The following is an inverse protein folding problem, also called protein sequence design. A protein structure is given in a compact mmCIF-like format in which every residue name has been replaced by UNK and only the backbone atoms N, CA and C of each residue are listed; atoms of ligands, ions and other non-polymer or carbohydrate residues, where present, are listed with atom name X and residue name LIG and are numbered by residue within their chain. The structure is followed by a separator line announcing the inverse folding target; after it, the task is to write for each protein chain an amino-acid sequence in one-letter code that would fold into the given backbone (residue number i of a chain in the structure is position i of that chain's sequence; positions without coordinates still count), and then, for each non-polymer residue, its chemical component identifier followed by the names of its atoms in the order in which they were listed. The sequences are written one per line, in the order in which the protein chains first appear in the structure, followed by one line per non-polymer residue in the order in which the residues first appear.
data_IF_196576419573
#
_entry.id   IF_196576419573
#
_cell.length_a   1.000
_cell.length_b   1.000
_cell.length_c   1.000
_cell.angle_alpha   90.00
_cell.angle_beta   90.00
_cell.angle_gamma   90.00
#
_symmetry.space_group_name_H-M   'P 1'
#
loop_
_entity.id
_entity.type
_entity.pdbx_description
1 polymer ?
#
# COMPACT_ATOMS: atom_id res chain seq x y z
N UNK A 1 8.02 19.58 -33.26
CA UNK A 1 7.76 20.78 -32.19
C UNK A 1 7.97 21.92 -32.98
N UNK A 2 7.11 23.23 -32.60
CA UNK A 2 6.51 23.97 -33.12
C UNK A 2 8.09 25.70 -33.53
N UNK A 3 8.41 26.16 -34.29
CA UNK A 3 9.72 26.83 -34.66
C UNK A 3 9.65 27.21 -33.65
N UNK A 4 8.45 28.66 -32.83
CA UNK A 4 8.56 29.52 -31.50
C UNK A 4 8.78 28.72 -30.23
N UNK A 5 8.84 27.04 -30.23
CA UNK A 5 9.29 26.20 -29.17
C UNK A 5 10.69 26.13 -28.77
N UNK A 6 11.08 26.36 -30.04
CA UNK A 6 12.64 25.95 -29.96
C UNK A 6 13.18 26.64 -29.04
N UNK A 7 13.10 27.93 -28.82
CA UNK A 7 13.94 28.85 -27.79
C UNK A 7 13.54 28.32 -25.94
N UNK A 8 12.85 27.34 -26.20
CA UNK A 8 12.53 27.47 -24.70
C UNK A 8 13.61 25.66 -24.37
N UNK A 9 14.47 25.55 -25.32
CA UNK A 9 15.06 24.43 -25.01
C UNK A 9 16.39 24.64 -25.54
N UNK A 10 17.42 25.69 -24.80
CA UNK A 10 18.26 26.16 -25.14
C UNK A 10 19.42 25.31 -24.07
N UNK A 11 20.32 24.91 -24.67
CA UNK A 11 21.22 24.27 -24.00
C UNK A 11 22.69 24.55 -23.48
N UNK A 12 23.14 24.94 -22.67
CA UNK A 12 24.71 25.86 -22.65
C UNK A 12 25.79 24.75 -22.61
N UNK A 13 26.98 24.56 -23.71
CA UNK A 13 28.55 23.50 -23.42
C UNK A 13 29.07 23.93 -23.77
N UNK A 14 30.39 24.20 -23.12
CA UNK A 14 31.85 24.87 -23.47
C UNK A 14 31.63 26.19 -23.76
N UNK A 15 30.61 26.78 -23.25
CA UNK A 15 30.56 28.22 -23.74
C UNK A 15 29.79 28.53 -25.22
N UNK A 16 29.36 27.71 -25.61
CA UNK A 16 28.47 27.71 -26.92
C UNK A 16 26.95 27.28 -26.60
N UNK A 17 26.30 27.68 -26.85
CA UNK A 17 24.41 27.68 -27.15
C UNK A 17 24.05 27.08 -28.16
N UNK A 18 23.24 25.59 -27.96
CA UNK A 18 22.15 24.50 -28.49
C UNK A 18 21.05 24.90 -28.65
N UNK A 19 20.24 24.73 -29.46
CA UNK A 19 19.04 24.71 -29.34
C UNK A 19 18.60 23.09 -29.95
N UNK A 20 17.69 22.07 -28.59
CA UNK A 20 17.34 20.91 -28.62
C UNK A 20 16.46 20.86 -29.70
N UNK A 21 16.59 20.14 -30.66
CA UNK A 21 15.11 20.09 -31.71
C UNK A 21 14.19 18.75 -31.73
N UNK A 22 14.77 17.92 -30.51
CA UNK A 22 13.86 17.07 -29.70
C UNK A 22 13.07 17.24 -28.62
N UNK A 23 12.32 16.66 -28.55
CA UNK A 23 11.45 16.48 -26.95
C UNK A 23 13.02 16.21 -25.91
N UNK A 24 13.17 17.40 -24.80
CA UNK A 24 14.33 16.91 -23.72
C UNK A 24 13.84 15.86 -23.06
N UNK A 25 14.56 15.16 -22.56
CA UNK A 25 14.56 14.37 -21.38
C UNK A 25 14.31 15.14 -20.16
N UNK A 26 13.45 14.37 -19.23
CA UNK A 26 13.09 15.29 -17.52
C UNK A 26 12.41 16.91 -18.34
N UNK A 27 12.05 17.11 -19.11
CA UNK A 27 11.10 18.60 -19.45
C UNK A 27 9.85 18.03 -19.30
N UNK A 28 8.86 18.78 -18.43
CA UNK A 28 8.04 18.69 -17.84
C UNK A 28 6.49 18.37 -18.60
N UNK A 29 6.66 18.95 -19.91
CA UNK A 29 5.60 18.87 -21.04
C UNK A 29 6.17 17.41 -21.85
N UNK A 30 7.30 16.93 -21.50
CA UNK A 30 7.78 15.88 -22.88
C UNK A 30 6.92 14.50 -22.38
N UNK A 31 6.79 14.25 -21.55
CA UNK A 31 5.82 12.91 -21.55
C UNK A 31 4.54 12.70 -21.79
N UNK A 32 3.77 14.22 -21.18
CA UNK A 32 2.48 13.97 -21.65
C UNK A 32 2.48 13.95 -23.30
N UNK A 33 3.76 15.35 -24.21
CA UNK A 33 3.52 14.71 -25.65
C UNK A 33 3.71 13.57 -25.93
N UNK A 34 4.94 12.73 -25.80
CA UNK A 34 5.21 11.48 -26.21
C UNK A 34 4.53 10.65 -25.72
N UNK A 35 3.48 10.99 -24.62
CA UNK A 35 2.04 10.37 -24.30
C UNK A 35 1.63 10.00 -24.90
N UNK A 36 0.44 11.44 -25.19
CA UNK A 36 -0.46 11.38 -26.82
C UNK A 36 0.58 10.89 -27.88
N UNK A 37 1.22 10.98 -28.38
CA UNK A 37 1.47 10.71 -29.89
C UNK A 37 1.57 8.65 -29.47
N UNK A 38 2.23 8.23 -28.53
CA UNK A 38 1.81 7.12 -28.30
C UNK A 38 0.84 6.57 -28.33
N UNK A 39 -0.41 7.12 -27.74
CA UNK A 39 -1.57 7.07 -27.53
C UNK A 39 -2.24 6.83 -29.00
N UNK A 40 -1.91 7.55 -29.69
CA UNK A 40 -2.90 7.33 -31.10
C UNK A 40 -2.02 6.10 -32.02
N UNK A 41 -0.89 6.15 -31.73
CA UNK A 41 -0.30 4.83 -32.42
C UNK A 41 -0.77 3.28 -31.93
N UNK A 42 -1.26 3.46 -30.86
CA UNK A 42 -1.86 2.26 -29.90
C UNK A 42 -3.30 2.10 -30.51
N UNK A 43 -3.52 3.37 -30.55
CA UNK A 43 -5.16 3.16 -30.82
C UNK A 43 -5.38 2.56 -32.21
N UNK A 44 -4.64 3.00 -32.95
CA UNK A 44 -4.79 2.97 -34.38
C UNK A 44 -4.22 1.34 -34.55
N UNK A 45 -3.37 0.50 -34.22
CA UNK A 45 -3.06 -0.47 -34.03
C UNK A 45 -4.05 -1.69 -33.71
N UNK A 46 -4.59 -1.11 -32.36
CA UNK A 46 -5.84 -1.97 -32.13
C UNK A 46 -6.78 -1.72 -32.76
N UNK A 47 -7.30 -1.02 -33.59
CA UNK A 47 -8.43 -0.77 -34.48
C UNK A 47 -7.88 -1.34 -35.73
N UNK A 48 -6.83 -1.36 -36.27
CA UNK A 48 -6.35 -1.80 -36.99
C UNK A 48 -6.55 -3.96 -36.65
N UNK A 49 -5.55 -4.16 -35.96
CA UNK A 49 -6.04 -5.07 -35.29
C UNK A 49 -7.41 -6.39 -35.22
N UNK A 50 -8.12 -5.25 -35.35
CA UNK A 50 -9.73 -5.66 -34.21
C UNK A 50 -9.40 -6.57 -32.42
N UNK A 51 -7.83 -5.76 -32.32
CA UNK A 51 -7.98 -6.66 -31.07
C UNK A 51 -8.89 -5.97 -29.71
N UNK A 52 -9.31 -6.04 -28.62
CA UNK A 52 -10.32 -5.77 -27.84
C UNK A 52 -9.10 -4.62 -26.94
N UNK A 53 -10.19 -3.61 -26.83
CA UNK A 53 -9.11 -2.14 -25.88
C UNK A 53 -8.39 -2.57 -24.81
N UNK A 54 -9.24 -3.79 -23.66
CA UNK A 54 -8.79 -3.77 -22.48
C UNK A 54 -7.73 -4.87 -22.58
N UNK A 55 -7.16 -5.64 -23.77
CA UNK A 55 -6.36 -6.53 -23.33
C UNK A 55 -4.74 -5.73 -23.85
N UNK A 56 -4.75 -4.79 -23.91
CA UNK A 56 -3.76 -4.00 -24.28
C UNK A 56 -3.96 -2.85 -23.33
N UNK A 57 -2.55 -2.82 -22.66
CA UNK A 57 -2.48 -1.69 -21.74
C UNK A 57 -1.24 -1.09 -22.13
N UNK A 58 -0.88 0.84 -21.19
CA UNK A 58 0.42 2.07 -21.55
C UNK A 58 0.17 2.53 -20.18
N UNK A 59 1.84 2.24 -19.86
CA UNK A 59 2.32 2.80 -18.77
C UNK A 59 3.26 4.34 -19.43
N UNK A 60 3.16 5.12 -19.47
CA UNK A 60 3.98 6.10 -20.29
C UNK A 60 4.36 5.61 -21.58
N UNK A 61 6.06 5.12 -21.35
CA UNK A 61 6.74 4.66 -22.73
C UNK A 61 6.41 2.94 -22.88
N UNK A 62 6.04 2.50 -21.44
CA UNK A 62 5.86 0.53 -21.81
C UNK A 62 4.52 0.54 -22.62
N UNK A 63 4.02 -0.43 -23.39
CA UNK A 63 2.92 -0.54 -23.91
C UNK A 63 3.03 -2.18 -23.95
N UNK A 64 1.75 -2.65 -23.06
CA UNK A 64 1.70 -4.50 -22.81
C UNK A 64 0.27 -4.80 -23.59
N UNK A 65 0.55 -6.21 -24.24
CA UNK A 65 -0.56 -6.64 -24.94
C UNK A 65 -0.72 -7.84 -24.09
N UNK A 66 -1.83 -8.41 -24.01
CA UNK A 66 -2.11 -9.94 -23.60
C UNK A 66 -3.31 -10.46 -24.57
N UNK A 67 -2.62 -12.03 -25.06
CA UNK A 67 -3.57 -12.45 -25.98
C UNK A 67 -3.46 -13.99 -25.64
N UNK A 68 -4.02 -14.74 -26.25
CA UNK A 68 -4.11 -16.08 -26.25
C UNK A 68 -2.88 -16.87 -26.86
N UNK A 69 -2.16 -17.84 -26.65
CA UNK A 69 -0.93 -18.59 -26.96
C UNK A 69 -1.75 -18.99 -28.39
N UNK A 70 -2.04 -19.17 -29.30
CA UNK A 70 -2.74 -19.70 -30.34
C UNK A 70 -2.69 -18.54 -31.70
N UNK A 71 -2.08 -19.74 -32.91
CA UNK A 71 -2.33 -18.83 -34.39
C UNK A 71 -3.55 -17.99 -34.31
N UNK A 72 -3.23 -16.77 -35.32
CA UNK A 72 -4.51 -15.86 -35.13
C UNK A 72 -4.97 -15.04 -34.32
N UNK A 73 -4.25 -15.43 -33.12
CA UNK A 73 -4.72 -14.16 -31.99
C UNK A 73 -4.48 -12.75 -32.13
N UNK A 74 -5.08 -11.69 -32.38
CA UNK A 74 -5.42 -10.82 -32.78
C UNK A 74 -4.35 -9.82 -32.07
N UNK A 75 -3.66 -9.99 -30.87
CA UNK A 75 -2.73 -9.63 -29.93
C UNK A 75 -1.28 -9.79 -30.98
N UNK A 76 -0.80 -10.70 -31.95
CA UNK A 76 0.11 -10.71 -32.71
C UNK A 76 -0.22 -9.31 -33.96
N UNK A 77 -0.98 -9.54 -34.47
CA UNK A 77 -1.55 -8.37 -35.53
C UNK A 77 -1.31 -6.83 -34.74
N UNK A 78 -2.15 -7.20 -34.26
CA UNK A 78 -1.57 -4.95 -33.02
C UNK A 78 -0.45 -5.24 -32.95
N UNK A 79 0.61 -5.78 -32.25
CA UNK A 79 2.28 -6.02 -32.15
C UNK A 79 2.50 -5.50 -33.54
N UNK A 80 2.23 -6.24 -34.62
CA UNK A 80 3.04 -5.67 -36.18
C UNK A 80 2.49 -4.31 -36.36
N UNK A 81 1.32 -4.17 -36.12
CA UNK A 81 0.31 -2.76 -36.51
C UNK A 81 1.32 -1.81 -36.10
N UNK A 82 1.52 -2.26 -34.49
CA UNK A 82 2.10 -0.85 -33.73
C UNK A 82 3.15 -0.78 -34.29
N UNK A 83 4.72 -1.93 -34.59
CA UNK A 83 5.71 -1.49 -35.03
C UNK A 83 5.76 -0.67 -36.08
N UNK A 84 4.94 -1.22 -36.99
CA UNK A 84 4.55 -0.47 -38.45
C UNK A 84 4.50 0.28 -38.47
N UNK A 85 3.74 1.20 -37.57
CA UNK A 85 2.49 2.63 -37.62
C UNK A 85 3.97 3.30 -36.43
N UNK A 86 4.80 2.97 -35.71
CA UNK A 86 5.58 3.21 -35.06
C UNK A 86 6.81 4.00 -36.03
N UNK A 87 7.42 2.94 -37.13
CA UNK A 87 8.19 3.41 -38.04
C UNK A 87 7.76 4.28 -39.31
N UNK A 88 6.39 4.62 -39.51
CA UNK A 88 5.73 5.10 -40.16
C UNK A 88 5.65 6.70 -39.63
N UNK A 89 5.97 7.00 -38.54
CA UNK A 89 5.64 8.26 -38.05
C UNK A 89 7.13 8.53 -37.15
N UNK A 90 7.75 7.51 -37.68
CA UNK A 90 9.48 8.35 -37.19
C UNK A 90 9.59 7.53 -36.35
N UNK A 91 8.98 7.13 -35.34
CA UNK A 91 9.68 6.89 -34.06
C UNK A 91 10.73 5.44 -34.14
N UNK A 92 11.97 5.53 -33.96
CA UNK A 92 12.45 4.73 -33.92
C UNK A 92 13.23 3.34 -32.60
N UNK A 93 11.96 2.09 -32.84
CA UNK A 93 12.62 1.42 -32.09
C UNK A 93 13.30 0.37 -32.18
N UNK A 94 13.84 -0.27 -31.19
CA UNK A 94 15.10 -1.60 -31.48
C UNK A 94 14.17 -2.76 -32.59
N UNK A 95 14.91 -3.38 -33.56
CA UNK A 95 14.45 -4.60 -33.86
C UNK A 95 14.18 -5.27 -32.29
N UNK A 96 12.63 -6.76 -32.76
CA UNK A 96 12.71 -7.13 -31.77
C UNK A 96 13.70 -8.38 -30.99
N UNK A 97 13.38 -8.18 -29.82
CA UNK A 97 14.61 -9.20 -29.31
C UNK A 97 16.08 -8.96 -29.42
N UNK A 98 16.62 -7.93 -30.07
CA UNK A 98 17.50 -7.41 -29.82
C UNK A 98 17.81 -6.41 -28.75
N UNK A 99 16.91 -5.72 -27.99
CA UNK A 99 17.20 -4.87 -26.58
C UNK A 99 15.78 -5.49 -26.05
N UNK A 100 15.97 -6.47 -25.53
CA UNK A 100 14.51 -6.97 -24.51
C UNK A 100 14.04 -6.26 -23.66
N UNK A 101 14.89 -4.98 -23.23
CA UNK A 101 14.24 -4.04 -22.05
C UNK A 101 13.40 -2.89 -22.95
N UNK A 102 13.51 -3.05 -24.33
CA UNK A 102 12.90 -1.82 -25.26
C UNK A 102 11.92 -2.83 -25.99
N UNK A 103 11.82 -3.48 -26.87
CA UNK A 103 11.10 -4.55 -27.92
C UNK A 103 11.04 -6.03 -27.41
N UNK A 104 9.88 -6.80 -27.23
CA UNK A 104 10.13 -8.02 -27.18
C UNK A 104 9.11 -8.59 -27.27
N UNK A 105 9.53 -9.87 -28.45
CA UNK A 105 8.06 -10.11 -29.21
C UNK A 105 7.11 -10.86 -28.17
N UNK A 106 5.79 -11.26 -28.49
CA UNK A 106 4.99 -11.96 -27.87
C UNK A 106 5.61 -13.06 -27.37
N UNK A 107 5.37 -13.55 -25.90
CA UNK A 107 6.05 -14.80 -24.93
C UNK A 107 5.39 -15.10 -23.90
N UNK A 108 5.75 -16.00 -23.29
CA UNK A 108 4.80 -16.40 -22.17
C UNK A 108 5.25 -15.78 -21.34
N UNK A 109 6.73 -14.94 -21.28
CA UNK A 109 7.45 -14.74 -20.31
C UNK A 109 8.29 -13.99 -20.91
N UNK A 110 7.73 -12.28 -20.77
CA UNK A 110 8.07 -11.03 -20.85
C UNK A 110 8.65 -10.37 -19.61
N UNK A 111 9.41 -9.29 -20.12
CA UNK A 111 10.21 -7.67 -19.15
C UNK A 111 9.40 -7.03 -19.42
N UNK A 112 8.24 -6.21 -18.44
CA UNK A 112 7.66 -5.12 -18.81
C UNK A 112 8.12 -4.36 -17.46
N UNK A 113 7.50 -3.06 -17.27
CA UNK A 113 7.70 -2.14 -15.48
C UNK A 113 8.92 -2.43 -15.09
N UNK A 114 9.95 -3.47 -15.25
CA UNK A 114 11.14 -3.36 -14.93
C UNK A 114 10.42 -4.93 -14.03
N UNK A 115 9.59 -5.65 -14.43
CA UNK A 115 9.06 -7.05 -13.67
C UNK A 115 8.74 -8.09 -14.43
N UNK A 116 9.18 -9.48 -14.64
CA UNK A 116 9.37 -10.32 -15.45
C UNK A 116 7.76 -11.19 -14.93
N UNK A 117 7.01 -11.18 -16.05
CA UNK A 117 5.90 -11.46 -16.36
C UNK A 117 5.63 -13.02 -17.01
N UNK A 118 5.22 -14.19 -16.17
CA UNK A 118 5.40 -15.35 -16.35
C UNK A 118 3.33 -16.10 -16.74
N UNK A 119 3.29 -16.18 -17.93
CA UNK A 119 1.30 -16.77 -18.25
C UNK A 119 1.43 -18.31 -18.18
N UNK A 120 2.57 -18.60 -18.02
CA UNK A 120 2.76 -20.30 -17.83
C UNK A 120 2.21 -20.59 -16.22
N UNK A 121 2.66 -20.14 -15.76
CA UNK A 121 2.58 -19.88 -13.89
C UNK A 121 1.89 -18.78 -13.57
N UNK A 122 1.37 -17.95 -14.31
CA UNK A 122 0.66 -16.85 -13.77
C UNK A 122 1.28 -16.35 -12.33
N UNK A 123 2.41 -15.58 -12.57
CA UNK A 123 3.59 -15.14 -12.00
C UNK A 123 3.83 -13.66 -12.25
N UNK A 124 4.13 -13.28 -11.48
CA UNK A 124 5.21 -11.80 -11.76
C UNK A 124 6.28 -11.93 -10.39
N UNK A 125 7.69 -11.44 -11.19
CA UNK A 125 8.42 -11.73 -10.33
C UNK A 125 9.72 -10.45 -10.31
N UNK A 126 10.64 -10.37 -9.38
CA UNK A 126 11.72 -8.95 -10.02
C UNK A 126 12.81 -9.96 -10.66
N UNK A 127 13.56 -9.37 -11.94
CA UNK A 127 14.55 -10.15 -12.03
C UNK A 127 15.55 -10.38 -11.24
N UNK A 128 16.46 -11.16 -10.92
CA UNK A 128 17.39 -11.28 -10.36
C UNK A 128 18.24 -10.13 -9.94
N UNK A 129 19.03 -9.71 -11.35
CA UNK A 129 20.28 -8.77 -10.94
C UNK A 129 19.46 -7.38 -9.98
N UNK A 130 18.45 -7.27 -10.62
CA UNK A 130 17.79 -6.43 -9.60
C UNK A 130 17.51 -6.67 -7.92
N UNK A 131 17.28 -8.25 -7.79
CA UNK A 131 17.12 -8.22 -6.19
C UNK A 131 18.50 -7.99 -5.73
N UNK A 132 19.69 -8.59 -6.59
CA UNK A 132 21.10 -9.02 -5.92
C UNK A 132 21.33 -7.47 -5.52
N UNK A 133 21.19 -6.35 -6.80
CA UNK A 133 21.49 -4.63 -6.28
C UNK A 133 20.60 -4.30 -4.91
N UNK A 134 19.33 -4.74 -4.77
CA UNK A 134 18.75 -4.16 -3.80
C UNK A 134 19.53 -5.05 -2.10
N UNK A 135 19.79 -6.52 -2.55
CA UNK A 135 20.22 -6.93 -1.55
C UNK A 135 21.77 -6.53 -0.70
N UNK A 136 22.79 -5.92 -1.93
CA UNK A 136 23.52 -5.58 -1.63
C UNK A 136 23.90 -4.04 -0.59
N UNK A 137 22.70 -3.31 -1.56
CA UNK A 137 22.25 -1.87 -0.44
C UNK A 137 21.92 -1.98 0.65
N UNK A 138 20.70 -3.46 1.03
CA UNK A 138 20.07 -4.06 2.38
C UNK A 138 21.33 -4.44 3.38
N UNK A 139 22.17 -4.83 2.81
CA UNK A 139 23.52 -5.68 3.69
C UNK A 139 24.34 -4.60 4.09
N UNK A 140 24.38 -3.55 2.78
CA UNK A 140 25.56 -2.71 3.50
C UNK A 140 24.61 -1.75 4.40
N UNK A 141 23.66 -1.20 4.12
CA UNK A 141 22.94 -0.57 5.40
C UNK A 141 23.03 -1.41 7.11
N UNK A 142 22.72 -2.43 6.95
CA UNK A 142 22.64 -3.15 8.20
C UNK A 142 24.06 -3.39 8.83
N UNK A 143 24.74 -3.24 7.83
CA UNK A 143 26.37 -3.54 8.09
C UNK A 143 27.20 -2.69 8.67
N UNK A 144 27.10 -1.49 8.14
CA UNK A 144 27.73 -0.03 8.35
C UNK A 144 26.82 1.05 9.54
N UNK A 145 25.36 0.58 9.49
CA UNK A 145 24.58 1.69 9.85
C UNK A 145 24.35 3.07 9.46
N UNK A 146 25.06 3.49 8.64
CA UNK A 146 24.95 4.58 7.72
C UNK A 146 24.86 4.25 6.45
N UNK A 147 24.01 4.78 5.64
CA UNK A 147 24.23 5.17 3.73
C UNK A 147 24.12 6.08 3.36
N UNK A 148 24.96 7.08 2.11
CA UNK A 148 24.51 7.76 2.04
C UNK A 148 22.97 8.88 1.12
N UNK A 149 22.28 9.59 1.54
CA UNK A 149 21.22 9.95 1.49
C UNK A 149 20.80 9.63 0.13
N UNK A 150 21.61 9.86 -1.39
CA UNK A 150 20.93 9.11 -2.34
C UNK A 150 21.02 7.64 -2.65
N UNK A 151 21.77 7.11 -1.71
CA UNK A 151 21.79 5.56 -1.94
C UNK A 151 20.72 5.13 -0.96
N UNK A 152 19.85 5.99 0.39
CA UNK A 152 19.03 5.58 0.87
C UNK A 152 17.61 5.89 0.23
N UNK A 153 17.81 6.66 -0.98
CA UNK A 153 16.47 7.57 -1.50
C UNK A 153 16.45 6.74 -2.61
N UNK A 154 17.14 5.98 -3.39
CA UNK A 154 17.96 4.45 -4.51
C UNK A 154 16.96 3.45 -3.76
N UNK A 155 17.64 3.09 -2.68
CA UNK A 155 16.79 1.83 -1.60
C UNK A 155 15.51 2.04 -1.17
N UNK A 156 15.02 2.97 -0.92
CA UNK A 156 13.68 3.43 -0.61
C UNK A 156 12.43 3.13 -2.15
N UNK A 157 13.45 4.09 -2.77
CA UNK A 157 12.31 3.60 -4.38
C UNK A 157 12.32 2.61 -4.91
N UNK A 158 13.75 1.82 -4.67
CA UNK A 158 13.34 0.11 -5.48
C UNK A 158 12.74 -0.53 -4.34
N UNK A 159 12.73 -0.22 -2.94
CA UNK A 159 11.64 -1.25 -2.11
C UNK A 159 10.19 -0.68 -2.43
N UNK A 160 9.91 0.40 -2.29
CA UNK A 160 8.34 0.71 -2.87
C UNK A 160 8.28 0.59 -3.99
N UNK A 161 8.77 0.32 -4.97
CA UNK A 161 8.56 -0.55 -6.65
C UNK A 161 8.14 -1.87 -6.43
N UNK A 162 8.75 -2.48 -5.24
CA UNK A 162 8.15 -3.92 -4.78
C UNK A 162 7.21 -4.35 -4.06
N UNK A 163 7.10 -3.04 -3.49
CA UNK A 163 5.27 -3.69 -2.38
C UNK A 163 4.20 -4.03 -3.06
N UNK A 164 4.20 -4.46 -4.06
CA UNK A 164 2.87 -5.28 -4.51
C UNK A 164 3.78 -6.36 -4.72
N UNK A 165 4.59 -7.09 -4.95
CA UNK A 165 5.11 -8.48 -4.98
C UNK A 165 5.03 -9.05 -3.81
N UNK A 166 5.35 -8.53 -2.93
CA UNK A 166 5.34 -9.26 -1.24
C UNK A 166 3.81 -8.85 -0.59
N UNK A 167 3.34 -10.07 -0.24
CA UNK A 167 2.50 -9.85 0.68
C UNK A 167 2.92 -9.02 1.88
N UNK A 168 1.99 -7.85 2.53
CA UNK A 168 2.68 -7.13 3.42
C UNK A 168 4.47 -6.32 3.73
N UNK A 169 4.62 -6.57 2.49
CA UNK A 169 5.79 -5.52 2.11
C UNK A 169 5.83 -4.18 2.43
N UNK A 170 4.39 -3.79 2.22
CA UNK A 170 3.90 -1.87 2.74
C UNK A 170 3.77 -1.73 4.29
N UNK A 171 4.17 -3.07 5.14
CA UNK A 171 3.91 -2.28 6.63
C UNK A 171 5.61 -2.35 7.29
N UNK A 172 6.60 -2.63 6.13
CA UNK A 172 7.91 -3.07 6.58
C UNK A 172 8.61 -1.87 5.04
N UNK A 173 8.23 -0.63 5.25
CA UNK A 173 9.29 0.17 4.37
C UNK A 173 8.74 1.35 5.12
N UNK A 174 8.36 2.34 6.42
CA UNK A 174 7.70 3.54 7.02
C UNK A 174 8.54 4.21 7.23
N UNK A 175 9.63 3.23 8.00
CA UNK A 175 10.81 3.97 8.49
C UNK A 175 11.88 3.97 7.26
N UNK A 176 12.55 3.60 6.71
CA UNK A 176 13.04 3.70 5.30
C UNK A 176 12.92 4.79 4.90
N UNK A 177 11.44 4.52 4.71
CA UNK A 177 11.10 5.80 3.77
C UNK A 177 10.98 7.21 4.49
N UNK A 178 10.87 7.35 5.66
CA UNK A 178 10.91 8.38 6.58
C UNK A 178 12.24 9.11 6.56
N UNK A 179 13.50 8.46 6.72
CA UNK A 179 14.54 8.64 6.99
C UNK A 179 15.04 9.61 5.02
N UNK A 180 14.48 9.04 4.57
CA UNK A 180 14.48 9.67 3.08
C UNK A 180 13.80 11.66 3.20
N UNK A 181 15.41 11.91 3.08
CA UNK A 181 14.77 13.65 3.36
C UNK A 181 15.38 14.10 1.73
N UNK A 182 14.20 14.21 1.45
CA UNK A 182 14.32 15.31 -0.14
C UNK A 182 15.51 16.17 -0.63
N UNK A 183 16.08 17.08 0.03
CA UNK A 183 16.31 18.50 0.46
C UNK A 183 18.21 17.84 1.09
N UNK A 184 18.43 17.06 0.93
CA UNK A 184 19.50 16.42 2.32
C UNK A 184 20.93 16.15 0.69
N UNK A 185 21.59 16.71 0.61
CA UNK A 185 23.17 16.47 -0.26
C UNK A 185 23.06 15.22 -0.25
N UNK A 186 23.03 14.36 -1.68
CA UNK A 186 23.37 13.18 -2.23
C UNK A 186 25.13 12.49 -1.26
N UNK A 187 25.78 12.99 -0.71
CA UNK A 187 26.11 12.37 -0.46
C UNK A 187 26.86 12.21 1.44
N UNK A 188 25.58 13.10 2.09
CA UNK A 188 25.25 12.96 3.45
C UNK A 188 25.23 11.92 3.75
N UNK A 189 26.07 11.55 4.97
CA UNK A 189 25.21 10.20 5.88
C UNK A 189 24.45 10.31 6.58
N UNK A 190 23.23 9.44 6.38
CA UNK A 190 22.22 9.55 6.96
C UNK A 190 22.17 7.96 7.85
N UNK A 191 22.09 8.22 9.16
CA UNK A 191 22.32 7.02 10.08
C UNK A 191 20.60 5.95 9.35
N UNK A 192 20.67 5.16 9.98
CA UNK A 192 19.88 4.24 9.55
C UNK A 192 19.58 3.72 11.46
N UNK A 193 18.21 4.29 11.68
CA UNK A 193 17.26 4.12 12.73
C UNK A 193 16.91 2.55 12.98
N UNK A 194 17.02 1.84 14.20
CA UNK A 194 16.88 0.65 14.90
C UNK A 194 15.63 -0.07 14.04
N UNK A 195 14.10 1.43 13.99
CA UNK A 195 13.34 0.71 13.73
C UNK A 195 13.65 0.54 12.33
N UNK A 196 14.46 1.19 10.88
CA UNK A 196 14.35 1.13 9.93
C UNK A 196 15.22 -0.23 9.41
N UNK A 197 15.88 -0.88 10.34
CA UNK A 197 17.08 -1.69 10.59
C UNK A 197 16.31 -2.70 10.72
N UNK A 198 15.01 -3.18 11.48
CA UNK A 198 14.28 -4.15 11.49
C UNK A 198 13.56 -4.31 10.41
N UNK A 199 12.99 -3.19 9.58
CA UNK A 199 12.43 -3.32 8.60
C UNK A 199 13.24 -3.79 7.23
N UNK A 200 14.35 -3.56 7.51
CA UNK A 200 15.76 -4.11 6.29
C UNK A 200 15.82 -5.52 6.62
N UNK A 201 16.46 -5.88 8.05
CA UNK A 201 15.91 -7.41 7.56
C UNK A 201 14.91 -8.03 7.72
N UNK A 202 13.80 -7.68 7.67
CA UNK A 202 12.99 -8.09 6.78
C UNK A 202 12.81 -8.25 5.63
N UNK A 203 12.93 -6.96 5.07
CA UNK A 203 13.43 -7.27 3.36
C UNK A 203 14.53 -8.22 3.10
N UNK A 204 15.46 -8.40 4.08
CA UNK A 204 16.53 -8.67 3.67
C UNK A 204 16.22 -10.29 3.72
N UNK A 205 15.29 -11.20 4.89
CA UNK A 205 15.06 -12.51 4.65
C UNK A 205 13.66 -12.28 3.29
N UNK A 206 12.62 -11.72 3.17
CA UNK A 206 12.12 -12.25 2.29
C UNK A 206 11.71 -12.07 0.83
N UNK A 207 13.25 -10.89 0.61
CA UNK A 207 13.50 -10.83 -0.84
C UNK A 207 14.52 -11.52 -1.89
N UNK A 208 14.82 -12.94 -1.57
CA UNK A 208 15.46 -13.76 -2.24
C UNK A 208 14.45 -14.48 -3.40
N UNK A 209 15.22 -14.68 -4.69
CA UNK A 209 14.49 -14.62 -5.43
C UNK A 209 13.59 -16.15 -5.57
N UNK A 210 13.43 -17.17 -4.91
CA UNK A 210 12.40 -18.14 -4.76
C UNK A 210 11.47 -17.68 -3.99
N UNK A 211 11.58 -16.75 -3.38
CA UNK A 211 10.07 -16.46 -2.50
C UNK A 211 9.59 -14.96 -3.11
N UNK A 212 9.77 -14.72 -4.02
CA UNK A 212 9.64 -13.21 -4.82
C UNK A 212 8.48 -13.97 -6.22
N UNK A 213 7.88 -14.37 -5.84
CA UNK A 213 6.67 -14.20 -6.77
C UNK A 213 5.11 -13.74 -6.40
N UNK A 214 4.59 -12.89 -6.87
CA UNK A 214 3.25 -12.74 -7.19
C UNK A 214 2.43 -13.71 -7.81
N UNK A 215 1.34 -14.62 -7.33
CA UNK A 215 0.53 -15.49 -8.68
C UNK A 215 -0.26 -14.10 -9.07
N UNK A 216 -0.16 -14.31 -10.58
CA UNK A 216 -1.42 -13.30 -11.36
C UNK A 216 -2.85 -13.94 -11.15
N UNK A 217 -3.27 -13.50 -9.98
CA UNK A 217 -4.56 -14.41 -10.12
C UNK A 217 -5.31 -14.07 -11.02
N UNK A 218 -6.42 -15.35 -11.24
CA UNK A 218 -7.78 -15.22 -12.33
C UNK A 218 -8.25 -13.64 -11.90
N UNK A 219 -8.88 -13.43 -12.53
CA UNK A 219 -10.13 -12.08 -11.77
C UNK A 219 -11.06 -12.69 -11.12
N UNK A 220 -11.71 -14.13 -11.50
CA UNK A 220 -12.77 -15.17 -10.78
C UNK A 220 -11.99 -15.32 -9.56
N UNK A 221 -10.78 -15.21 -8.88
CA UNK A 221 -9.90 -16.26 -7.99
C UNK A 221 -9.62 -14.89 -7.28
N UNK A 222 -9.77 -13.57 -8.05
CA UNK A 222 -9.56 -12.37 -6.82
C UNK A 222 -10.58 -12.18 -6.43
N UNK A 223 -11.07 -13.18 -5.01
CA UNK A 223 -11.53 -11.70 -3.90
C UNK A 223 -11.37 -11.03 -3.51
N UNK A 224 -10.97 -10.45 -4.59
CA UNK A 224 -11.44 -8.75 -4.04
C UNK A 224 -12.29 -7.96 -4.28
N UNK A 225 -13.53 -8.84 -3.98
CA UNK A 225 -14.88 -7.98 -3.63
C UNK A 225 -14.99 -8.23 -2.25
N UNK A 226 -14.39 -7.75 -1.84
CA UNK A 226 -15.21 -6.92 -0.20
C UNK A 226 -16.82 -6.25 -0.07
N UNK A 227 -17.09 -6.28 -1.40
CA UNK A 227 -18.40 -6.11 -1.87
C UNK A 227 -19.64 -7.15 -1.46
N UNK A 228 -19.76 -7.50 0.43
CA UNK A 228 -20.22 -8.59 0.48
C UNK A 228 -19.87 -9.62 1.75
N UNK A 229 -18.75 -9.00 2.06
CA UNK A 229 -17.84 -9.40 3.56
C UNK A 229 -18.32 -8.95 4.43
N UNK A 230 -18.56 -9.75 5.84
CA UNK A 230 -19.34 -9.08 7.29
C UNK A 230 -18.71 -7.20 7.60
N UNK A 231 -19.49 -6.14 7.90
CA UNK A 231 -19.05 -5.14 7.97
C UNK A 231 -18.73 -5.05 9.79
N UNK A 232 -17.93 -4.53 9.84
CA UNK A 232 -17.47 -3.96 11.57
C UNK A 232 -17.56 -2.64 11.64
N UNK A 233 -18.45 -1.66 12.18
CA UNK A 233 -18.34 -0.34 12.35
C UNK A 233 -17.45 0.17 13.76
N UNK A 234 -16.77 0.93 13.68
CA UNK A 234 -16.03 1.69 14.51
C UNK A 234 -16.22 2.70 14.50
N UNK A 235 -15.89 3.54 15.61
CA UNK A 235 -15.71 5.15 15.64
C UNK A 235 -14.88 5.63 17.30
N UNK A 236 -14.19 6.69 16.68
CA UNK A 236 -13.07 6.96 18.10
C UNK A 236 -13.18 8.88 18.25
N UNK A 237 -14.36 8.83 19.66
CA UNK A 237 -14.39 9.90 19.90
C UNK A 237 -13.42 10.91 19.98
N UNK A 238 -12.92 12.13 19.92
CA UNK A 238 -11.81 12.66 20.24
C UNK A 238 -12.35 13.16 22.03
N UNK A 239 -11.25 13.02 22.69
CA UNK A 239 -11.24 13.52 24.32
C UNK A 239 -11.33 14.87 24.36
N UNK A 240 -12.55 15.36 25.24
CA UNK A 240 -12.71 16.71 25.89
C UNK A 240 -12.56 16.59 27.03
N UNK A 241 -12.17 17.58 27.74
CA UNK A 241 -12.29 17.26 29.27
C UNK A 241 -13.90 17.91 29.65
N UNK A 242 -14.47 18.08 28.70
CA UNK A 242 -16.17 17.75 28.97
C UNK A 242 -17.01 16.59 28.77
N UNK A 243 -16.48 15.30 27.67
CA UNK A 243 -16.78 14.06 27.66
C UNK A 243 -15.38 12.93 28.07
N UNK A 244 -15.62 13.18 29.63
CA UNK A 244 -14.59 11.50 30.42
C UNK A 244 -14.86 10.53 29.81
N UNK A 245 -16.20 10.32 29.07
CA UNK A 245 -16.23 8.95 28.35
C UNK A 245 -16.19 8.81 27.56
N UNK A 246 -15.71 9.39 26.55
CA UNK A 246 -15.25 9.28 24.95
C UNK A 246 -13.93 8.50 25.17
N UNK A 247 -14.23 7.16 23.94
CA UNK A 247 -13.76 6.77 23.73
C UNK A 247 -13.22 5.51 22.56
N UNK A 248 -12.97 4.76 22.11
CA UNK A 248 -13.52 3.81 20.82
C UNK A 248 -14.23 2.91 21.00
N UNK A 249 -15.30 2.95 20.36
CA UNK A 249 -16.51 2.26 19.71
C UNK A 249 -16.23 1.03 19.04
N UNK A 250 -17.00 -0.62 18.82
CA UNK A 250 -16.67 -1.03 18.19
C UNK A 250 -17.85 -2.18 17.97
N UNK A 251 -18.49 -2.22 16.63
CA UNK A 251 -19.89 -3.27 16.93
C UNK A 251 -19.57 -4.10 15.46
N UNK A 252 -19.48 -5.25 15.83
CA UNK A 252 -19.66 -6.63 14.64
C UNK A 252 -20.73 -6.50 14.02
N UNK A 253 -20.99 -7.52 13.56
CA UNK A 253 -22.17 -7.92 12.34
C UNK A 253 -22.92 -8.84 13.12
N UNK A 254 -22.77 -9.57 14.08
CA UNK A 254 -23.62 -10.33 15.12
C UNK A 254 -24.34 -9.57 16.10
N UNK A 255 -23.63 -7.93 16.38
CA UNK A 255 -24.60 -7.33 17.35
C UNK A 255 -23.40 -7.22 18.18
N UNK A 256 -22.38 -8.35 18.29
CA UNK A 256 -21.32 -7.92 19.54
C UNK A 256 -20.45 -6.74 19.40
N UNK A 257 -20.32 -6.46 20.53
CA UNK A 257 -19.65 -5.00 20.83
C UNK A 257 -18.77 -4.61 21.89
N UNK A 258 -17.74 -3.73 21.89
CA UNK A 258 -16.31 -3.73 22.15
C UNK A 258 -16.65 -1.87 22.57
N UNK A 259 -16.07 -1.68 23.81
CA UNK A 259 -15.78 -0.08 23.93
C UNK A 259 -14.85 -0.36 25.09
N UNK A 260 -14.03 0.69 24.70
CA UNK A 260 -12.18 0.93 25.62
C UNK A 260 -12.77 2.75 25.71
N UNK A 261 -13.03 3.62 26.68
CA UNK A 261 -12.76 4.60 27.58
C UNK A 261 -11.52 5.23 27.42
N UNK A 262 -10.89 6.32 26.92
CA UNK A 262 -9.82 6.91 26.62
C UNK A 262 -9.29 7.07 27.68
N UNK A 263 -7.82 6.72 28.47
CA UNK A 263 -6.87 7.23 29.33
C UNK A 263 -7.16 8.34 29.84
N UNK A 264 -7.48 9.22 30.84
CA UNK A 264 -7.14 10.64 31.58
C UNK A 264 -6.33 11.38 30.42
N UNK A 265 -5.11 11.27 30.12
CA UNK A 265 -4.69 11.43 29.76
C UNK A 265 -4.30 12.16 27.98
N UNK A 266 -5.21 10.84 28.04
CA UNK A 266 -6.03 11.31 25.88
C UNK A 266 -6.65 12.67 26.29
N UNK A 267 -7.67 12.08 27.33
CA UNK A 267 -9.06 13.36 27.25
C UNK A 267 -7.91 14.51 27.63
N UNK A 268 -7.20 14.62 28.20
CA UNK A 268 -6.66 15.82 27.92
C UNK A 268 -5.57 16.34 27.23
N UNK A 269 -5.65 15.84 26.29
CA UNK A 269 -4.55 16.28 25.10
C UNK A 269 -3.32 16.02 24.90
N UNK A 270 -2.56 15.21 25.84
CA UNK A 270 -1.66 14.57 25.82
C UNK A 270 -1.36 13.51 24.92
N UNK A 271 -0.45 12.91 24.74
CA UNK A 271 0.22 11.77 24.15
C UNK A 271 1.61 11.31 24.65
N UNK A 272 1.58 10.18 25.71
CA UNK A 272 2.36 10.00 26.38
C UNK A 272 3.66 10.98 26.27
N UNK A 273 4.78 10.32 26.17
CA UNK A 273 6.19 10.52 26.62
C UNK A 273 6.14 12.06 24.89
N UNK A 274 5.51 11.75 23.37
CA UNK A 274 5.34 12.88 22.67
C UNK A 274 5.08 14.21 22.47
N UNK A 275 4.20 14.39 23.78
CA UNK A 275 4.12 15.67 24.10
C UNK A 275 2.82 16.37 22.65
N UNK A 276 2.52 15.43 21.71
CA UNK A 276 1.88 15.74 20.65
C UNK A 276 0.31 16.06 20.79
N UNK A 277 -0.29 16.80 20.21
CA UNK A 277 -1.93 17.31 20.53
C UNK A 277 -2.84 16.26 19.86
N UNK A 278 -3.50 15.95 20.77
CA UNK A 278 -4.66 15.32 20.13
C UNK A 278 -5.31 15.15 19.20
N UNK A 279 -5.46 16.54 18.67
CA UNK A 279 -6.06 17.00 16.91
C UNK A 279 -5.30 16.54 16.08
N UNK A 280 -4.10 16.30 16.14
CA UNK A 280 -3.08 15.47 15.00
C UNK A 280 -3.39 14.42 15.07
N UNK A 281 -3.85 13.58 15.91
CA UNK A 281 -3.86 12.05 16.17
C UNK A 281 -5.51 11.30 15.87
N UNK A 282 -5.96 12.41 15.58
CA UNK A 282 -7.55 11.34 15.33
C UNK A 282 -7.49 10.15 14.40
N UNK A 283 -6.81 10.50 13.42
CA UNK A 283 -6.03 8.98 12.45
C UNK A 283 -5.39 7.44 13.57
N UNK A 284 -4.97 8.10 14.67
CA UNK A 284 -4.69 6.83 15.71
C UNK A 284 -5.72 6.51 16.10
N UNK A 285 -6.36 7.14 16.68
CA UNK A 285 -7.51 6.80 17.30
C UNK A 285 -8.44 6.26 16.62
N UNK A 286 -8.93 6.74 15.41
CA UNK A 286 -9.60 5.67 14.42
C UNK A 286 -9.78 4.53 14.01
N UNK A 287 -7.97 4.17 13.76
CA UNK A 287 -7.31 3.41 13.44
C UNK A 287 -7.12 2.47 14.59
N UNK A 288 -7.08 2.47 16.29
CA UNK A 288 -7.48 1.83 17.03
C UNK A 288 -8.56 0.59 16.82
N UNK A 289 -9.74 1.84 16.49
CA UNK A 289 -11.16 0.47 16.37
C UNK A 289 -10.80 -0.25 15.41
N UNK A 290 -10.66 -0.55 14.44
CA UNK A 290 -10.23 -2.10 13.37
C UNK A 290 -9.29 -3.11 14.09
N UNK A 291 -8.14 -2.28 14.90
CA UNK A 291 -7.61 -3.06 15.62
C UNK A 291 -8.05 -3.75 16.70
N UNK A 292 -8.60 -3.21 17.28
CA UNK A 292 -9.82 -3.96 18.55
C UNK A 292 -10.77 -4.81 17.66
N UNK A 293 -11.08 -4.45 16.95
CA UNK A 293 -12.17 -5.29 16.02
C UNK A 293 -11.71 -6.57 15.61
N UNK A 294 -10.29 -6.44 15.15
CA UNK A 294 -9.84 -7.62 15.05
C UNK A 294 -9.42 -8.43 15.76
N UNK A 295 -9.09 -7.90 16.88
CA UNK A 295 -8.86 -8.91 18.29
C UNK A 295 -9.92 -9.57 19.08
N UNK A 296 -11.30 -8.72 18.87
CA UNK A 296 -12.46 -8.99 19.84
C UNK A 296 -13.38 -9.62 18.98
N UNK A 297 -13.04 -9.97 17.78
CA UNK A 297 -14.07 -10.67 16.61
C UNK A 297 -12.99 -12.04 16.24
N UNK A 298 -11.49 -11.89 16.74
CA UNK A 298 -10.94 -13.21 16.15
C UNK A 298 -11.69 -14.32 15.54
N UNK A 299 -12.36 -14.73 16.12
CA UNK A 299 -13.04 -16.51 17.06
C UNK A 299 -14.03 -16.52 15.04
N UNK A 300 -14.45 -14.68 14.60
CA UNK A 300 -15.01 -14.84 13.64
C UNK A 300 -14.36 -14.76 12.35
N UNK A 301 -13.36 -14.03 12.33
CA UNK A 301 -12.25 -14.04 11.53
C UNK A 301 -11.33 -15.18 10.48
N UNK A 302 -11.18 -15.87 10.81
CA UNK A 302 -10.74 -17.39 10.76
C UNK A 302 -11.10 -17.74 9.23
N UNK A 303 -10.37 -17.21 8.11
CA UNK A 303 -10.36 -17.93 6.76
C UNK A 303 -12.11 -16.74 6.19
N UNK A 304 -11.58 -15.76 6.53
CA UNK A 304 -12.65 -14.68 6.32
C UNK A 304 -12.24 -12.99 5.97
N UNK A 305 -13.01 -12.51 4.83
CA UNK A 305 -12.87 -11.01 4.39
C UNK A 305 -13.39 -10.68 5.73
N UNK A 306 -13.00 -9.16 5.90
CA UNK A 306 -13.87 -8.26 7.07
C UNK A 306 -13.54 -7.06 6.80
N UNK A 307 -14.91 -6.27 6.25
CA UNK A 307 -14.69 -4.73 6.08
C UNK A 307 -14.88 -3.74 7.45
N UNK A 308 -13.96 -3.15 7.71
CA UNK A 308 -13.60 -2.40 8.79
C UNK A 308 -14.00 -0.73 8.25
N UNK A 309 -15.35 -0.45 8.85
CA UNK A 309 -16.37 0.60 8.17
C UNK A 309 -15.69 2.00 9.37
N UNK A 310 -15.01 2.97 8.84
CA UNK A 310 -14.13 4.47 9.22
C UNK A 310 -15.05 5.54 9.05
N UNK A 311 -14.64 6.49 9.88
CA UNK A 311 -15.69 8.06 8.94
C UNK A 311 -14.23 8.71 8.67
N UNK A 312 -12.62 8.13 9.13
CA UNK A 312 -11.53 8.98 9.19
C UNK A 312 -10.94 8.39 7.68
N UNK A 313 -11.05 9.22 6.44
CA UNK A 313 -10.29 8.89 5.04
C UNK A 313 -8.97 9.31 5.59
N UNK A 314 -8.08 9.88 6.38
CA UNK A 314 -6.86 9.59 6.71
C UNK A 314 -6.31 8.55 7.35
N UNK A 315 -7.43 8.12 7.85
CA UNK A 315 -7.16 6.38 8.57
C UNK A 315 -6.96 5.11 7.56
N UNK A 316 -8.05 5.73 6.43
CA UNK A 316 -8.03 4.74 5.53
C UNK A 316 -7.10 4.93 4.38
N UNK A 317 -6.62 5.99 4.60
CA UNK A 317 -5.74 6.54 3.30
C UNK A 317 -4.15 5.61 3.98
N UNK A 318 -3.48 5.75 5.42
CA UNK A 318 -2.76 4.90 5.96
C UNK A 318 -2.73 3.85 6.05
N UNK A 319 -4.36 2.57 5.95
CA UNK A 319 -4.23 1.62 5.86
C UNK A 319 -3.81 0.98 4.43
N UNK A 320 -4.55 1.54 3.27
CA UNK A 320 -3.96 1.76 2.02
C UNK A 320 -2.33 1.47 2.12
N UNK A 321 -1.99 2.51 2.17
CA UNK A 321 -0.29 2.49 2.41
C UNK A 321 0.41 1.51 3.06
N UNK A 322 -0.09 1.12 4.09
CA UNK A 322 0.67 0.36 5.26
C UNK A 322 2.15 1.03 6.30
N UNK A 323 1.80 2.43 6.16
CA UNK A 323 1.82 3.13 7.32
C UNK A 323 1.94 4.88 7.45
N UNK A 324 2.07 5.60 8.11
CA UNK A 324 2.73 6.99 7.89
C UNK A 324 3.61 7.68 8.36
N UNK A 325 3.91 8.26 7.53
CA UNK A 325 4.66 9.29 7.69
C UNK A 325 5.35 10.26 8.79
N UNK A 326 4.34 10.86 9.23
CA UNK A 326 4.36 11.57 10.32
C UNK A 326 3.72 11.17 11.68
N UNK A 327 3.53 10.02 12.22
CA UNK A 327 2.75 9.02 13.21
C UNK A 327 3.52 7.76 12.64
N UNK A 328 4.25 7.30 13.79
CA UNK A 328 5.10 5.97 13.94
C UNK A 328 3.67 5.35 14.69
N UNK A 329 2.98 5.83 15.71
CA UNK A 329 2.01 4.80 16.36
C UNK A 329 1.15 4.56 15.63
N UNK A 330 0.45 5.13 14.16
CA UNK A 330 -0.39 4.88 13.36
C UNK A 330 0.29 3.93 12.57
N UNK A 331 1.29 3.80 12.10
CA UNK A 331 2.00 2.35 11.63
C UNK A 331 2.59 1.54 12.38
N UNK A 332 2.68 1.23 13.84
CA UNK A 332 2.08 0.28 14.73
C UNK A 332 0.64 -0.45 14.54
N UNK A 333 0.07 0.43 14.70
CA UNK A 333 -1.62 -0.06 14.57
C UNK A 333 -1.74 -0.66 13.47
N UNK A 334 -1.84 -0.42 12.32
CA UNK A 334 -1.94 -0.63 10.46
C UNK A 334 -1.29 -1.72 10.18
N UNK A 335 0.07 -2.19 11.44
CA UNK A 335 1.18 -3.38 11.44
C UNK A 335 0.84 -4.55 11.83
N UNK A 336 0.20 -3.88 13.42
CA UNK A 336 -0.57 -4.38 14.43
C UNK A 336 -1.97 -5.78 13.83
N UNK A 337 -2.52 -4.69 12.98
CA UNK A 337 -3.81 -5.51 12.24
C UNK A 337 -3.18 -6.53 11.05
N UNK A 338 -2.12 -6.16 10.14
CA UNK A 338 -1.90 -6.71 9.11
C UNK A 338 -1.41 -8.13 10.09
N UNK A 339 -0.38 -7.77 10.63
CA UNK A 339 0.46 -9.03 11.80
C UNK A 339 -0.73 -10.45 12.27
N UNK A 340 -1.43 -9.64 12.38
CA UNK A 340 -2.76 -10.23 13.53
C UNK A 340 -3.92 -11.05 12.48
N UNK A 341 -3.77 -10.37 11.24
CA UNK A 341 -4.87 -10.95 10.18
C UNK A 341 -3.83 -12.47 9.56
N UNK A 342 -2.47 -12.30 9.92
CA UNK A 342 -1.87 -13.58 8.29
C UNK A 342 -2.05 -14.43 10.34
N UNK A 343 -1.91 -14.38 11.21
CA UNK A 343 -2.33 -15.18 12.18
C UNK A 343 -4.06 -16.16 12.56
N UNK A 344 -4.61 -15.09 12.01
CA UNK A 344 -5.78 -15.42 11.60
C UNK A 344 -6.20 -16.13 10.43
N UNK A 345 -5.60 -15.97 9.44
CA UNK A 345 -5.38 -15.91 8.46
C UNK A 345 -6.85 -15.21 7.16
N UNK A 346 -6.98 -13.98 7.69
CA UNK A 346 -7.77 -13.67 7.23
C UNK A 346 -7.62 -11.48 6.88
N UNK A 347 -8.96 -11.40 5.76
CA UNK A 347 -8.38 -10.29 4.66
C UNK A 347 -8.89 -9.26 5.28
N UNK A 348 -8.59 -7.84 5.58
CA UNK A 348 -9.14 -7.36 6.43
C UNK A 348 -8.56 -6.10 5.59
N UNK A 349 -10.22 -5.22 5.26
CA UNK A 349 -10.24 -4.24 4.75
C UNK A 349 -10.84 -3.16 5.89
N UNK A 350 -10.58 -1.70 4.97
CA UNK A 350 -10.56 -0.76 6.01
C UNK A 350 -11.22 0.42 4.58
N UNK A 351 -12.14 0.40 5.16
CA UNK A 351 -13.32 1.75 4.03
C UNK A 351 -13.94 2.82 4.88
N UNK A 352 -14.06 3.66 3.84
CA UNK A 352 -15.09 5.04 4.43
C UNK A 352 -16.66 4.92 4.52
N UNK A 353 -16.91 5.02 5.75
CA UNK A 353 -18.43 5.25 5.50
C UNK A 353 -18.52 6.71 5.79
N UNK A 354 -19.69 7.33 5.76
CA UNK A 354 -20.17 8.14 5.96
C UNK A 354 -20.76 8.80 7.72
N UNK A 355 -20.29 9.44 8.23
CA UNK A 355 -20.42 9.71 9.41
C UNK A 355 -22.08 9.83 9.52
N UNK A 356 -22.35 8.33 10.79
CA UNK A 356 -23.90 8.46 11.01
C UNK A 356 -25.17 7.89 9.79
N UNK A 357 -24.62 7.93 8.54
CA UNK A 357 -24.76 7.52 7.19
C UNK A 357 -25.55 6.14 7.43
N UNK A 358 -24.76 5.39 8.31
CA UNK A 358 -25.61 3.88 8.40
C UNK A 358 -26.36 3.32 10.01
N UNK A 359 -27.07 2.52 10.22
CA UNK A 359 -27.73 1.93 11.91
C UNK A 359 -26.03 1.69 12.23
N UNK A 360 -25.16 0.75 11.69
CA UNK A 360 -24.19 0.53 12.02
C UNK A 360 -23.23 1.57 12.91
N UNK A 361 -22.84 2.60 11.95
CA UNK A 361 -22.48 3.88 11.85
C UNK A 361 -22.50 5.10 13.34
N UNK A 362 -24.15 4.86 13.11
CA UNK A 362 -24.81 5.58 14.40
C UNK A 362 -24.59 5.05 15.91
N UNK A 363 -24.57 3.55 15.69
CA UNK A 363 -24.12 2.82 16.92
C UNK A 363 -22.94 2.93 17.21
N UNK A 364 -21.61 3.30 16.69
CA UNK A 364 -20.37 3.04 16.83
C UNK A 364 -19.80 4.68 17.39
N UNK A 365 -20.55 5.57 16.87
CA UNK A 365 -20.69 6.74 17.51
C UNK A 365 -21.11 7.36 18.54
N UNK A 366 -22.01 6.68 18.80
CA UNK A 366 -23.11 6.89 20.39
C UNK A 366 -21.95 5.42 21.23
N UNK A 367 -21.52 4.47 21.26
CA UNK A 367 -19.96 3.80 21.64
C UNK A 367 -19.03 4.82 21.94
N UNK A 368 -18.64 5.11 20.68
CA UNK A 368 -17.07 5.91 20.94
C UNK A 368 -17.38 7.24 22.03
N UNK A 369 -18.66 7.76 22.36
CA UNK A 369 -19.00 8.91 23.19
C UNK A 369 -19.26 8.28 24.48
N UNK A 370 -19.64 6.75 24.90
CA UNK A 370 -19.95 6.54 26.04
C UNK A 370 -21.27 6.62 26.25
N UNK A 371 -22.59 6.89 25.51
CA UNK A 371 -24.14 7.03 24.77
C UNK A 371 -24.53 5.71 24.93
N UNK A 372 -24.67 4.88 25.93
CA UNK A 372 -24.97 3.58 25.90
C UNK A 372 -26.26 2.96 25.96
N UNK A 373 -26.98 4.69 26.03
CA UNK A 373 -28.35 4.24 26.02
C UNK A 373 -28.83 4.57 24.58
N UNK A 374 -28.33 5.18 24.07
CA UNK A 374 -28.46 5.70 22.80
C UNK A 374 -28.38 4.45 21.66
N UNK A 375 -27.03 4.09 22.12
CA UNK A 375 -26.38 3.20 20.96
C UNK A 375 -27.34 1.67 21.27
N UNK A 376 -27.95 1.72 22.29
CA UNK A 376 -29.00 0.43 22.75
C UNK A 376 -30.22 0.53 21.88
N UNK A 377 -30.63 1.51 21.80
CA UNK A 377 -31.74 2.08 20.80
C UNK A 377 -31.57 1.75 19.44
N UNK A 378 -30.12 1.82 18.61
CA UNK A 378 -29.92 1.80 17.80
C UNK A 378 -29.25 0.29 17.67
N UNK A 379 -28.73 -0.47 18.44
CA UNK A 379 -28.80 -1.93 18.21
C UNK A 379 -29.04 -2.76 19.43
N UNK A 380 -30.91 -2.55 19.43
CA UNK A 380 -31.51 -3.40 20.68
C UNK A 380 -31.60 -5.21 21.14
N UNK A 381 -30.68 -5.55 20.07
CA UNK A 381 -30.11 -6.98 19.59
C UNK A 381 -28.71 -7.22 20.77
N UNK A 382 -28.31 -6.43 20.80
CA UNK A 382 -26.95 -6.19 20.82
C UNK A 382 -27.17 -6.95 22.58
N UNK A 383 -25.99 -7.29 23.08
CA UNK A 383 -25.60 -8.00 24.12
C UNK A 383 -25.92 -7.11 25.29
N UNK A 384 -25.60 -7.20 26.93
CA UNK A 384 -25.63 -6.42 27.65
C UNK A 384 -24.11 -6.19 27.81
N UNK A 385 -23.66 -6.96 27.80
CA UNK A 385 -22.36 -7.39 28.32
C UNK A 385 -21.19 -6.98 27.10
N UNK A 386 -19.94 -5.97 27.31
CA UNK A 386 -19.48 -5.86 26.05
C UNK A 386 -18.45 -6.92 25.91
N UNK A 387 -17.99 -7.58 24.40
CA UNK A 387 -16.61 -8.39 24.48
C UNK A 387 -14.80 -7.60 25.15
N UNK A 388 -14.50 -9.25 25.62
CA UNK A 388 -13.23 -8.73 26.52
C UNK A 388 -12.18 -7.87 25.38
N UNK A 389 -11.66 -7.02 25.48
CA UNK A 389 -10.63 -6.59 24.37
C UNK A 389 -9.18 -7.39 25.52
N UNK A 390 -8.64 -8.05 24.82
CA UNK A 390 -7.20 -8.73 25.26
C UNK A 390 -6.16 -7.60 26.20
N UNK A 391 -5.70 -7.94 27.41
CA UNK A 391 -4.95 -7.37 28.44
C UNK A 391 -3.74 -6.80 27.76
N UNK A 392 -2.82 -7.46 26.85
CA UNK A 392 -2.02 -7.24 26.60
C UNK A 392 -2.41 -5.70 25.72
N UNK A 393 -3.54 -5.69 24.72
CA UNK A 393 -3.84 -4.36 23.91
C UNK A 393 -4.56 -3.49 24.98
N UNK A 394 -5.20 -3.94 26.11
CA UNK A 394 -6.00 -2.51 26.73
C UNK A 394 -4.58 -2.26 27.41
N UNK A 395 -3.22 -2.68 27.86
CA UNK A 395 -2.29 -2.02 28.28
C UNK A 395 -1.49 -0.92 27.24
N UNK A 396 -1.09 -1.32 25.80
CA UNK A 396 -1.01 -1.16 25.18
C UNK A 396 -1.55 0.39 24.72
N UNK A 397 -3.23 0.41 24.40
CA UNK A 397 -3.93 1.36 24.28
C UNK A 397 -4.38 2.62 25.93
N UNK A 398 -3.67 1.70 26.71
CA UNK A 398 -3.43 2.80 28.35
C UNK A 398 -2.08 3.42 27.90
N UNK A 399 -1.17 2.67 27.19
CA UNK A 399 -0.14 4.25 26.86
C UNK A 399 0.32 3.37 25.74
N UNK A 400 0.24 4.14 24.83
CA UNK A 400 0.82 3.96 23.35
C UNK A 400 1.93 3.95 23.07
N UNK A 401 3.10 2.91 22.98
CA UNK A 401 4.59 2.94 22.35
C UNK A 401 4.66 2.50 21.07
N UNK A 402 5.50 2.64 20.46
CA UNK A 402 6.14 1.90 19.13
C UNK A 402 6.24 0.52 19.50
N UNK A 403 5.50 -0.37 18.68
CA UNK A 403 5.77 -1.32 19.38
C UNK A 403 5.32 -2.42 17.84
N UNK A 404 6.65 -3.21 17.15
CA UNK A 404 6.37 -3.58 15.83
C UNK A 404 6.04 -5.30 16.24
N UNK A 405 5.83 -5.69 17.63
CA UNK A 405 5.33 -7.05 17.64
C UNK A 405 3.90 -6.80 18.52
N UNK A 406 3.35 -5.78 18.09
CA UNK A 406 2.37 -5.83 19.04
C UNK A 406 1.12 -7.20 18.60
N UNK A 407 0.96 -7.08 17.19
CA UNK A 407 0.34 -7.77 16.50
C UNK A 407 0.05 -9.49 16.82
N UNK A 408 1.49 -9.86 17.00
CA UNK A 408 1.92 -10.96 17.62
C UNK A 408 2.02 -11.48 18.80
N UNK A 409 2.00 -10.18 19.54
CA UNK A 409 1.51 -10.15 21.08
C UNK A 409 0.17 -10.20 21.57
N UNK A 410 -0.75 -10.05 20.62
CA UNK A 410 -2.10 -10.47 21.05
C UNK A 410 -2.40 -11.62 20.48
N UNK A 411 -1.88 -11.60 18.84
CA UNK A 411 -2.42 -13.20 18.71
C UNK A 411 -1.91 -14.18 19.51
N UNK A 412 -0.65 -14.29 20.20
CA UNK A 412 -0.59 -14.98 21.70
C UNK A 412 -1.37 -15.15 22.61
N UNK A 413 -1.80 -13.78 23.04
CA UNK A 413 -2.91 -13.94 24.27
C UNK A 413 -4.15 -14.27 23.74
N UNK A 414 -4.21 -14.54 22.62
CA UNK A 414 -5.59 -14.99 21.69
C UNK A 414 -5.38 -16.12 21.93
N UNK A 415 -4.07 -16.97 21.24
CA UNK A 415 -3.84 -17.83 21.36
C UNK A 415 -4.25 -18.98 23.09
N UNK A 416 -3.60 -18.67 23.91
CA UNK A 416 -3.68 -18.53 25.41
C UNK A 416 -5.13 -18.51 25.73
N UNK A 417 -6.00 -18.33 25.45
CA UNK A 417 -7.26 -18.00 25.56
C UNK A 417 -8.31 -18.88 24.62
N UNK A 418 -7.52 -19.82 23.72
CA UNK A 418 -8.62 -20.87 22.97
C UNK A 418 -8.52 -20.29 21.37
N UNK A 419 -8.28 -19.45 21.20
CA UNK A 419 -8.41 -18.94 20.05
C UNK A 419 -7.42 -19.57 18.70
N UNK A 420 -8.14 -20.54 17.68
CA UNK A 420 -7.58 -21.00 16.62
C UNK A 420 -6.61 -20.27 16.09
N UNK A 421 -4.83 -19.98 16.16
CA UNK A 421 -4.08 -19.03 15.28
C UNK A 421 -3.22 -19.92 14.23
N UNK A 422 -2.84 -19.49 13.22
CA UNK A 422 -1.91 -20.00 12.72
C UNK A 422 -0.30 -19.65 13.03
N UNK A 423 0.33 -20.46 13.08
CA UNK A 423 1.81 -20.34 13.81
C UNK A 423 2.55 -19.93 12.66
#
# INVERSE_FOLDING_TARGET
MRREDLRLQVLQYAGRFFVELKLVFGSRSSPGLYDGVSDVILDLAVLESQILRNRVTKHLDDTLGVGLNSPGDPVFACYQAYLRLAKEVGVRLPAPDVDKTKVQSPATTVLALGMEFNTEDWTVKCPEPKVGRILHLVRRALAVGFLPAGELASLAGQLVDKLFLLPGARFHIGEVTRLVVMEAPEKEQVEVSDLAREQLRWWFVHLPASSWYCPIRHPDEVGWAPAGGPEVYTDAAGGSLINIKAGVGVVLPNGDWSYFPWPRWIQEGRLGSTGIALNAQLQLLELTGPLIGMAVGASFWKNRSVDFKIDNAAGVFTWRKGYSRKDQLSSTVVKAIYDLSLHLNCSPFISKVARCSTRGAKAADCLSKGEFKDFFAFSPESPVDPLRIPACLVRWLSWPVVDLHLGSTIARELKEKGVEILE
#
